data_IF_286662019258
#
_entry.id   IF_286662019258
#
_cell.length_a   1.000
_cell.length_b   1.000
_cell.length_c   1.000
_cell.angle_alpha   90.00
_cell.angle_beta   90.00
_cell.angle_gamma   90.00
#
_symmetry.space_group_name_H-M   'P 1'
#
loop_
_entity.id
_entity.type
_entity.pdbx_description
1 polymer ?
#
# COMPACT_ATOMS: atom_id res chain seq x y z
N UNK A 1 25.56 -13.21 -11.39
CA UNK A 1 25.66 -12.19 -10.34
C UNK A 1 26.10 -12.32 -8.81
N UNK A 2 27.00 -12.39 -7.89
CA UNK A 2 26.90 -11.98 -6.37
C UNK A 2 25.63 -11.85 -5.86
N UNK A 3 25.02 -12.44 -4.65
CA UNK A 3 23.87 -11.91 -4.06
C UNK A 3 24.00 -10.68 -3.34
N UNK A 4 24.81 -10.13 -2.89
CA UNK A 4 25.69 -8.81 -2.24
C UNK A 4 24.97 -8.15 -3.76
N UNK A 5 25.61 -7.86 -4.63
CA UNK A 5 25.12 -7.22 -5.46
C UNK A 5 23.89 -7.02 -6.30
N UNK A 6 23.34 -8.26 -6.14
CA UNK A 6 21.48 -8.32 -6.45
C UNK A 6 20.74 -7.76 -5.95
N UNK A 7 20.85 -7.75 -4.19
CA UNK A 7 20.41 -7.01 -3.35
C UNK A 7 20.58 -5.54 -2.94
N UNK A 8 22.18 -5.02 -3.52
CA UNK A 8 22.66 -3.75 -2.78
C UNK A 8 22.79 -2.95 -4.44
N UNK A 9 22.99 -3.36 -5.40
CA UNK A 9 22.99 -2.83 -6.53
C UNK A 9 21.86 -2.68 -6.83
N UNK A 10 22.09 -1.26 -7.85
CA UNK A 10 20.94 -1.07 -8.99
C UNK A 10 20.88 -2.18 -9.78
N UNK A 11 19.81 -3.27 -9.97
CA UNK A 11 20.02 -4.34 -11.16
C UNK A 11 19.17 -3.93 -12.61
N UNK A 12 19.81 -4.42 -13.36
CA UNK A 12 18.64 -3.89 -14.68
C UNK A 12 19.12 -5.24 -15.20
N UNK A 13 17.97 -6.17 -15.73
CA UNK A 13 17.68 -7.57 -15.91
C UNK A 13 18.07 -7.97 -17.33
N UNK A 14 18.71 -8.57 -17.71
CA UNK A 14 18.61 -8.86 -18.97
C UNK A 14 17.52 -8.69 -20.44
N UNK A 15 18.25 -8.40 -21.25
CA UNK A 15 17.24 -8.74 -22.53
C UNK A 15 17.55 -9.12 -23.46
N UNK A 16 18.03 -10.61 -23.76
CA UNK A 16 18.54 -10.93 -24.92
C UNK A 16 17.71 -12.01 -25.46
N UNK A 17 18.44 -13.11 -26.07
CA UNK A 17 17.84 -14.28 -26.28
C UNK A 17 17.97 -15.54 -25.27
N UNK A 18 18.29 -15.06 -24.01
CA UNK A 18 18.04 -15.85 -23.06
C UNK A 18 17.04 -15.64 -22.36
N UNK A 19 16.50 -14.74 -21.80
CA UNK A 19 15.35 -14.22 -21.53
C UNK A 19 14.27 -13.97 -22.58
N UNK A 20 14.21 -14.53 -23.77
CA UNK A 20 13.39 -14.47 -24.44
C UNK A 20 13.31 -16.17 -24.84
N UNK A 21 11.87 -16.28 -25.25
CA UNK A 21 11.72 -17.26 -26.59
C UNK A 21 12.23 -17.18 -27.80
N UNK A 22 12.43 -18.06 -28.81
CA UNK A 22 12.33 -17.88 -30.21
C UNK A 22 12.08 -16.79 -31.22
N UNK A 23 10.36 -16.67 -30.65
CA UNK A 23 9.74 -15.65 -31.10
C UNK A 23 9.77 -13.92 -30.76
N UNK A 24 10.45 -14.03 -30.01
CA UNK A 24 10.85 -12.75 -29.30
C UNK A 24 9.84 -12.48 -27.64
N UNK A 25 9.22 -13.45 -27.52
CA UNK A 25 8.26 -13.23 -26.41
C UNK A 25 9.07 -13.33 -24.98
N UNK A 26 9.12 -12.28 -23.99
CA UNK A 26 9.81 -12.08 -22.75
C UNK A 26 9.50 -13.63 -21.94
N UNK A 27 10.41 -14.38 -21.70
CA UNK A 27 10.63 -15.35 -20.47
C UNK A 27 10.14 -14.52 -18.96
N UNK A 28 9.47 -15.05 -18.40
CA UNK A 28 9.16 -15.04 -16.91
C UNK A 28 10.51 -15.30 -15.61
N UNK A 29 10.72 -14.18 -15.10
CA UNK A 29 11.75 -14.78 -14.00
C UNK A 29 11.33 -15.82 -13.71
N UNK A 30 12.42 -16.40 -12.73
CA UNK A 30 12.22 -17.23 -11.55
C UNK A 30 11.13 -16.50 -10.43
N UNK A 31 11.53 -15.53 -10.27
CA UNK A 31 10.64 -14.62 -9.10
C UNK A 31 10.86 -13.13 -9.66
N UNK A 32 11.30 -12.24 -9.84
CA UNK A 32 11.36 -10.99 -10.00
C UNK A 32 12.36 -10.93 -10.88
N UNK A 33 12.25 -9.82 -11.59
CA UNK A 33 12.96 -9.08 -12.16
C UNK A 33 14.40 -8.21 -11.42
N UNK A 34 14.07 -7.86 -10.31
CA UNK A 34 15.36 -7.50 -9.26
C UNK A 34 14.45 -7.36 -7.65
N UNK A 35 15.23 -7.73 -6.50
CA UNK A 35 15.06 -7.60 -5.51
C UNK A 35 16.21 -6.47 -4.74
N UNK A 36 16.18 -5.47 -5.39
CA UNK A 36 17.15 -4.30 -4.64
C UNK A 36 16.13 -4.06 -3.56
N UNK A 37 17.29 -4.06 -2.42
CA UNK A 37 16.69 -4.47 -1.08
C UNK A 37 16.31 -2.78 -0.65
N UNK A 38 17.60 -1.84 -0.90
CA UNK A 38 17.74 -0.41 -0.43
C UNK A 38 16.08 0.59 -1.29
N UNK A 39 15.59 0.31 -2.62
CA UNK A 39 14.66 0.19 -3.42
C UNK A 39 13.24 0.05 -2.81
N UNK A 40 13.14 -1.18 -2.22
CA UNK A 40 11.76 -1.58 -1.28
C UNK A 40 11.51 -0.86 -0.05
N UNK A 41 12.93 -0.77 0.68
CA UNK A 41 12.77 -0.41 2.08
C UNK A 41 12.37 1.59 1.82
N UNK A 42 12.59 2.23 0.50
CA UNK A 42 12.48 3.63 0.59
C UNK A 42 13.90 4.36 0.79
N UNK A 43 15.04 3.63 1.00
CA UNK A 43 16.49 4.26 1.53
C UNK A 43 17.33 4.90 0.53
N UNK A 44 17.75 5.85 0.74
CA UNK A 44 18.32 6.31 -0.58
C UNK A 44 19.71 5.60 -0.46
N UNK A 45 20.20 5.60 -0.93
CA UNK A 45 21.34 4.99 -1.69
C UNK A 45 22.69 5.13 -2.82
N UNK A 46 23.47 6.21 -2.19
CA UNK A 46 24.68 6.30 -3.02
C UNK A 46 25.71 5.95 -3.03
N UNK A 47 26.40 5.58 -4.54
CA UNK A 47 26.92 4.22 -4.88
C UNK A 47 27.95 5.15 -5.11
N UNK A 48 29.45 5.05 -4.59
CA UNK A 48 31.02 5.73 -4.26
C UNK A 48 31.93 4.61 -5.21
N UNK A 49 32.45 4.67 -5.96
CA UNK A 49 33.48 3.87 -6.92
C UNK A 49 34.95 4.33 -5.68
N UNK A 50 35.13 4.27 -4.41
CA UNK A 50 36.22 4.71 -3.41
C UNK A 50 35.39 4.28 -2.03
N UNK A 51 36.11 3.62 -1.30
CA UNK A 51 36.37 3.56 0.06
C UNK A 51 35.97 4.31 0.69
N UNK A 52 35.08 4.49 1.71
CA UNK A 52 34.42 5.65 2.66
C UNK A 52 35.39 5.75 4.03
N UNK A 53 36.08 6.71 3.83
CA UNK A 53 37.14 6.76 4.94
C UNK A 53 36.56 7.99 5.69
N UNK A 54 36.88 7.28 7.83
CA UNK A 54 36.08 7.83 8.64
C UNK A 54 35.99 7.13 9.90
N UNK A 55 35.73 7.38 11.06
CA UNK A 55 35.95 7.18 12.34
C UNK A 55 34.49 6.48 12.68
N UNK A 56 34.06 5.06 11.56
CA UNK A 56 33.12 3.90 11.76
C UNK A 56 33.27 2.85 12.95
N UNK A 57 32.44 2.78 13.69
CA UNK A 57 32.25 2.05 14.91
C UNK A 57 31.67 0.59 13.78
N UNK A 58 31.72 -0.79 14.22
CA UNK A 58 31.68 -1.84 13.37
C UNK A 58 30.48 -2.40 14.61
N UNK A 59 29.34 -2.46 13.70
CA UNK A 59 28.41 -2.86 14.66
C UNK A 59 28.22 -4.69 14.69
N UNK A 60 28.47 -4.91 15.97
CA UNK A 60 28.25 -6.48 16.09
C UNK A 60 26.83 -6.98 16.33
N UNK A 61 26.06 -6.42 16.42
CA UNK A 61 24.50 -7.04 17.14
C UNK A 61 23.61 -6.05 16.70
N UNK A 62 22.78 -6.28 16.46
CA UNK A 62 21.38 -5.71 15.57
C UNK A 62 20.87 -4.59 16.13
N UNK A 63 20.46 -3.41 15.68
CA UNK A 63 20.37 -2.04 16.44
C UNK A 63 19.36 -2.17 16.91
N UNK A 64 19.01 -1.46 17.86
CA UNK A 64 17.53 -1.56 19.20
C UNK A 64 17.25 0.08 19.17
N UNK A 65 17.38 0.56 18.03
CA UNK A 65 16.87 2.06 18.19
C UNK A 65 15.50 2.57 19.18
N UNK A 66 15.26 2.97 20.25
CA UNK A 66 14.73 3.04 21.29
C UNK A 66 14.22 4.98 21.04
N UNK A 67 13.39 5.09 21.04
CA UNK A 67 12.02 6.36 20.50
C UNK A 67 12.72 7.45 22.31
N UNK A 68 12.63 8.53 22.11
CA UNK A 68 12.36 9.51 23.23
C UNK A 68 11.38 10.19 22.91
N UNK A 69 10.89 10.58 24.64
CA UNK A 69 9.62 11.59 24.66
C UNK A 69 10.51 12.89 25.01
N UNK A 70 10.39 14.06 23.99
CA UNK A 70 10.56 15.32 24.83
C UNK A 70 9.63 15.50 26.14
N UNK A 71 10.05 16.67 26.98
CA UNK A 71 8.93 17.59 27.62
C UNK A 71 8.67 18.28 26.84
N UNK A 72 7.40 18.29 27.16
CA UNK A 72 6.44 19.39 26.69
C UNK A 72 4.99 19.44 27.01
N UNK A 73 4.88 20.78 27.49
CA UNK A 73 3.32 21.77 27.70
C UNK A 73 2.17 21.59 26.39
N UNK A 74 3.13 21.82 25.65
CA UNK A 74 2.01 21.99 24.50
C UNK A 74 1.61 20.68 23.85
N UNK A 75 2.06 19.44 23.67
CA UNK A 75 1.72 18.59 23.36
C UNK A 75 2.83 17.95 22.53
N UNK A 76 2.91 16.84 21.92
CA UNK A 76 3.83 16.38 21.26
C UNK A 76 3.25 15.82 19.56
N UNK A 77 4.46 15.75 18.52
CA UNK A 77 4.31 15.50 17.26
C UNK A 77 5.13 13.93 16.95
N UNK A 78 4.79 13.00 16.66
CA UNK A 78 5.21 11.63 15.74
C UNK A 78 5.60 12.44 14.21
N UNK A 79 6.32 11.82 13.68
CA UNK A 79 6.93 11.85 12.10
C UNK A 79 6.21 11.40 11.31
N UNK A 80 5.61 11.33 10.74
CA UNK A 80 4.47 10.78 9.87
C UNK A 80 5.14 10.40 8.64
N UNK A 81 6.47 10.35 8.38
CA UNK A 81 7.83 9.68 7.21
C UNK A 81 7.75 8.40 7.80
N UNK A 82 7.56 8.18 8.94
CA UNK A 82 7.76 6.61 9.62
C UNK A 82 6.73 6.06 9.85
N UNK A 83 6.64 4.69 8.83
CA UNK A 83 5.98 4.22 9.46
C UNK A 83 5.30 3.06 10.39
N UNK A 84 6.51 3.29 11.53
CA UNK A 84 6.32 2.77 13.13
C UNK A 84 5.92 3.85 13.80
N UNK A 85 5.19 5.27 13.40
CA UNK A 85 4.79 6.32 13.48
C UNK A 85 3.15 5.64 13.61
N UNK A 86 2.39 5.16 12.93
CA UNK A 86 1.06 4.19 12.94
C UNK A 86 1.17 3.21 13.97
N UNK A 87 1.80 2.63 14.30
CA UNK A 87 1.76 1.44 15.41
C UNK A 87 2.13 2.26 16.93
N UNK A 88 2.72 3.59 16.62
CA UNK A 88 2.67 4.19 17.92
C UNK A 88 1.33 4.93 18.02
N UNK A 89 0.75 5.40 16.83
CA UNK A 89 -0.49 5.88 16.76
C UNK A 89 -1.61 5.33 17.56
N UNK A 90 -1.93 3.62 17.01
CA UNK A 90 -2.24 3.09 16.86
C UNK A 90 -2.23 2.34 18.56
N UNK A 91 -1.12 2.23 19.50
CA UNK A 91 -1.03 1.86 20.54
C UNK A 91 -1.66 3.41 21.74
N UNK A 92 -1.87 4.70 21.25
CA UNK A 92 -2.02 5.81 21.85
C UNK A 92 -3.67 5.60 21.67
N UNK A 93 -4.07 5.43 20.72
CA UNK A 93 -5.63 5.38 20.14
C UNK A 93 -6.50 4.11 21.24
N UNK A 94 -5.63 2.96 21.37
CA UNK A 94 -5.73 2.10 22.56
C UNK A 94 -6.13 2.36 23.44
N UNK A 95 -5.59 3.28 24.38
CA UNK A 95 -5.67 4.08 25.62
C UNK A 95 -6.55 5.27 25.67
N UNK A 96 -7.54 5.47 24.41
CA UNK A 96 -8.16 6.33 24.44
C UNK A 96 -7.87 7.91 24.23
N UNK A 97 -6.29 7.90 24.28
CA UNK A 97 -5.71 9.45 23.43
C UNK A 97 -6.25 9.91 22.06
N UNK A 98 -6.90 11.25 21.93
CA UNK A 98 -7.72 11.79 20.78
C UNK A 98 -6.47 12.31 20.13
N UNK A 99 -6.01 11.35 19.18
CA UNK A 99 -5.04 12.37 18.19
C UNK A 99 -5.57 13.07 17.63
N UNK A 100 -4.34 13.76 16.26
CA UNK A 100 -5.00 14.72 15.52
C UNK A 100 -4.13 14.37 14.46
N UNK A 101 -4.22 14.57 12.90
CA UNK A 101 -3.34 14.59 11.86
C UNK A 101 -3.77 16.04 11.30
N UNK A 102 -1.82 16.09 11.71
CA UNK A 102 -1.52 17.66 10.66
C UNK A 102 -2.04 17.72 9.26
N UNK A 103 -2.79 18.62 8.64
CA UNK A 103 -3.31 18.41 6.82
C UNK A 103 -2.46 19.83 6.76
N UNK A 104 -1.50 20.33 6.96
CA UNK A 104 -0.69 21.34 6.85
C UNK A 104 0.98 21.61 6.95
N UNK A 105 1.27 22.64 6.58
CA UNK A 105 2.72 22.30 7.40
C UNK A 105 2.74 23.63 8.15
N UNK A 106 2.99 23.53 9.64
CA UNK A 106 3.10 24.23 10.07
C UNK A 106 4.61 24.24 11.81
N UNK A 107 4.98 25.43 12.10
CA UNK A 107 5.92 25.01 13.42
C UNK A 107 6.74 23.71 13.17
N UNK A 108 7.06 23.61 12.14
CA UNK A 108 7.93 22.25 11.64
C UNK A 108 7.51 21.19 11.36
N UNK A 109 6.02 20.77 11.65
CA UNK A 109 5.17 19.86 11.57
C UNK A 109 4.93 20.05 9.51
N UNK A 110 4.65 18.55 9.27
CA UNK A 110 4.38 18.46 7.70
C UNK A 110 3.09 17.35 7.50
N UNK A 111 2.08 17.80 6.55
CA UNK A 111 1.09 17.06 6.33
C UNK A 111 1.27 15.54 6.77
N UNK A 112 0.37 15.11 7.09
CA UNK A 112 0.53 13.31 8.02
C UNK A 112 0.98 13.55 9.03
N UNK A 113 1.64 14.20 9.92
CA UNK A 113 2.23 14.02 11.09
C UNK A 113 1.02 13.71 12.34
N UNK A 114 1.35 13.16 13.05
CA UNK A 114 0.35 12.34 14.66
C UNK A 114 0.80 13.89 15.50
N UNK A 115 -0.70 14.16 16.21
CA UNK A 115 -0.49 15.33 17.06
C UNK A 115 -1.10 15.17 18.51
N UNK A 116 -0.27 14.57 19.33
CA UNK A 116 -0.62 14.05 20.43
C UNK A 116 -0.83 15.31 21.61
N UNK A 117 -1.94 15.37 22.40
CA UNK A 117 -2.65 16.43 22.92
C UNK A 117 -1.83 16.50 24.29
N UNK A 118 -1.62 17.63 24.67
CA UNK A 118 -1.17 18.12 25.67
C UNK A 118 -1.46 17.53 27.03
N UNK A 119 -0.59 16.90 28.14
CA UNK A 119 -0.89 16.40 28.90
C UNK A 119 -1.20 14.98 29.06
N UNK A 120 -1.00 14.49 27.92
CA UNK A 120 -1.19 13.15 27.73
C UNK A 120 0.20 12.43 28.78
N UNK A 121 0.65 11.58 29.27
CA UNK A 121 1.56 10.83 30.43
C UNK A 121 2.69 10.91 30.13
N UNK A 122 3.56 11.45 30.30
CA UNK A 122 4.95 11.41 29.97
C UNK A 122 5.52 10.30 30.25
N UNK A 123 5.44 9.18 31.23
CA UNK A 123 5.58 7.61 31.47
C UNK A 123 4.78 6.86 30.15
N UNK A 124 3.31 7.07 29.68
CA UNK A 124 3.01 5.99 28.82
C UNK A 124 3.67 6.58 27.17
N UNK A 125 4.18 8.30 26.87
CA UNK A 125 4.98 8.53 26.26
C UNK A 125 6.03 7.90 25.62
N UNK A 126 6.98 7.74 27.26
CA UNK A 126 7.89 7.00 27.03
C UNK A 126 8.25 5.54 26.73
N UNK A 127 7.35 5.20 27.30
CA UNK A 127 6.56 3.71 27.52
C UNK A 127 6.60 3.01 25.73
N UNK A 128 5.68 4.17 25.07
CA UNK A 128 5.82 4.19 23.45
C UNK A 128 6.62 4.28 22.57
N UNK A 129 7.51 5.06 22.94
CA UNK A 129 8.66 5.51 22.07
C UNK A 129 9.71 4.52 22.08
N UNK A 130 10.17 3.86 23.12
CA UNK A 130 10.84 3.20 23.62
C UNK A 130 10.05 1.59 22.81
N UNK A 131 9.44 1.68 23.16
CA UNK A 131 8.44 -0.04 22.72
C UNK A 131 8.43 0.47 20.89
N UNK A 132 8.49 1.25 20.21
CA UNK A 132 8.01 1.58 18.59
C UNK A 132 9.54 2.56 18.01
N UNK A 133 10.08 2.62 18.60
CA UNK A 133 11.58 3.53 18.37
C UNK A 133 11.40 4.81 18.04
N UNK A 134 9.70 5.21 17.96
CA UNK A 134 9.51 6.51 17.30
C UNK A 134 10.08 7.58 18.67
N UNK A 135 10.51 8.68 18.17
CA UNK A 135 10.19 10.27 18.88
C UNK A 135 9.21 10.75 18.44
N UNK A 136 8.97 11.40 20.08
CA UNK A 136 7.88 12.54 20.20
C UNK A 136 8.47 14.13 20.40
N UNK A 137 8.32 14.30 19.75
CA UNK A 137 9.04 15.69 19.82
C UNK A 137 8.17 16.54 19.89
N UNK A 138 8.45 17.81 20.95
CA UNK A 138 7.74 18.74 21.64
C UNK A 138 6.75 19.67 20.81
N UNK A 139 5.78 19.73 20.73
CA UNK A 139 4.79 20.95 19.45
C UNK A 139 5.42 22.51 19.81
N UNK A 140 4.92 23.19 18.98
CA UNK A 140 4.79 24.46 19.05
C UNK A 140 3.37 25.19 20.06
N UNK A 141 3.62 25.72 21.07
CA UNK A 141 1.97 26.22 21.46
C UNK A 141 0.93 26.51 20.35
N UNK A 142 -0.49 25.97 20.65
CA UNK A 142 -1.56 26.09 19.84
C UNK A 142 -1.76 25.12 18.65
N UNK A 143 -0.57 24.28 18.49
CA UNK A 143 -0.64 23.83 16.91
C UNK A 143 -1.28 21.99 17.62
N UNK A 144 -1.48 21.71 19.20
CA UNK A 144 -2.19 20.52 19.13
C UNK A 144 -3.54 20.24 18.77
N UNK A 145 -4.12 21.61 18.67
CA UNK A 145 -5.48 21.69 17.83
C UNK A 145 -5.74 21.43 16.49
N UNK A 146 -5.01 21.70 15.83
CA UNK A 146 -4.91 21.91 14.32
C UNK A 146 -5.04 20.62 13.56
N UNK A 147 -5.26 21.00 12.40
CA UNK A 147 -5.56 19.39 11.78
C UNK A 147 -6.91 18.36 11.61
N UNK A 148 -6.48 17.04 11.25
CA UNK A 148 -8.36 16.26 11.73
C UNK A 148 -8.24 15.43 12.53
N UNK A 149 -9.00 15.12 13.44
CA UNK A 149 -9.14 14.13 14.18
C UNK A 149 -8.99 12.58 13.93
N UNK A 150 -8.00 11.71 14.26
CA UNK A 150 -7.59 10.28 13.91
C UNK A 150 -8.39 9.48 14.53
N UNK A 151 -9.34 8.75 13.91
CA UNK A 151 -10.08 7.53 14.20
C UNK A 151 -10.04 6.29 13.60
N UNK A 152 -8.84 5.53 14.48
CA UNK A 152 -9.65 3.54 14.25
C UNK A 152 -10.17 3.26 13.39
N UNK A 153 -9.96 2.75 12.28
CA UNK A 153 -11.28 2.64 11.26
C UNK A 153 -11.45 0.59 11.81
N UNK A 154 -12.56 0.29 11.75
CA UNK A 154 -12.79 -1.22 11.88
C UNK A 154 -12.56 -1.93 10.68
N UNK A 155 -11.44 -2.67 10.58
CA UNK A 155 -10.91 -2.89 9.14
C UNK A 155 -11.15 -4.71 8.97
N UNK A 156 -11.85 -5.04 7.86
CA UNK A 156 -12.01 -6.21 6.98
C UNK A 156 -10.99 -6.36 6.36
N UNK A 157 -10.30 -7.52 6.27
CA UNK A 157 -9.55 -8.25 5.25
C UNK A 157 -9.90 -9.31 4.84
N UNK A 158 -10.43 -9.61 3.86
CA UNK A 158 -11.04 -10.13 2.43
C UNK A 158 -10.35 -11.91 2.27
N UNK A 159 -10.36 -12.92 2.63
CA UNK A 159 -9.53 -14.08 3.01
C UNK A 159 -10.42 -15.10 2.12
N UNK A 160 -10.55 -15.16 1.30
CA UNK A 160 -10.88 -16.45 0.59
C UNK A 160 -10.60 -17.86 0.36
N UNK A 161 -11.36 -18.75 0.33
CA UNK A 161 -11.02 -20.20 0.75
C UNK A 161 -9.95 -21.10 -0.17
N UNK A 162 -10.00 -21.08 -1.56
CA UNK A 162 -9.54 -21.83 -2.43
C UNK A 162 -7.67 -21.89 -2.36
N UNK A 163 -7.61 -22.97 -1.66
CA UNK A 163 -6.01 -23.08 -1.38
C UNK A 163 -5.16 -21.58 -1.04
N UNK A 164 -5.87 -21.11 0.16
CA UNK A 164 -5.74 -19.62 0.27
C UNK A 164 -5.42 -18.32 -0.71
N UNK A 165 -5.03 -17.15 -0.23
CA UNK A 165 -4.40 -15.88 -1.02
C UNK A 165 -2.89 -15.64 -0.21
N UNK A 166 -2.07 -15.82 -1.27
CA UNK A 166 -0.50 -15.36 -0.71
C UNK A 166 -0.31 -13.82 -0.42
N UNK A 167 -1.06 -13.06 -1.01
CA UNK A 167 -1.02 -11.61 -0.94
C UNK A 167 -2.18 -11.33 0.34
N UNK A 168 -3.17 -12.16 0.85
CA UNK A 168 -3.74 -11.56 2.12
C UNK A 168 -3.23 -12.11 3.35
N UNK A 169 -2.38 -13.38 3.25
CA UNK A 169 -1.39 -13.41 4.04
C UNK A 169 -0.30 -12.51 4.53
N UNK A 170 0.53 -11.81 3.47
CA UNK A 170 1.15 -10.92 3.70
C UNK A 170 0.70 -9.66 4.05
N UNK A 171 -0.08 -9.22 3.58
CA UNK A 171 -0.97 -8.55 4.41
C UNK A 171 -1.54 -8.60 5.84
N UNK A 172 -2.31 -9.89 6.31
CA UNK A 172 -1.90 -9.96 7.77
C UNK A 172 -1.14 -9.46 8.34
N UNK A 173 0.00 -10.97 7.79
CA UNK A 173 1.63 -10.25 8.52
C UNK A 173 1.99 -8.77 8.92
N UNK A 174 1.77 -7.56 7.61
CA UNK A 174 2.43 -6.80 7.65
C UNK A 174 1.05 -6.25 8.95
N UNK A 175 0.12 -5.90 9.14
CA UNK A 175 -0.96 -5.62 9.92
C UNK A 175 -0.83 -6.47 11.42
N UNK A 176 0.07 -7.26 11.57
CA UNK A 176 0.28 -7.86 13.09
C UNK A 176 1.44 -7.19 13.31
N UNK A 177 2.68 -7.21 12.56
CA UNK A 177 4.16 -6.03 12.88
C UNK A 177 3.67 -4.87 13.33
N UNK A 178 2.49 -4.33 12.67
CA UNK A 178 2.31 -2.70 12.88
C UNK A 178 1.28 -2.53 13.79
N UNK A 179 1.04 -3.56 14.58
CA UNK A 179 -0.49 -3.49 15.74
C UNK A 179 -1.58 -3.06 15.18
N UNK A 180 -1.95 -2.94 13.54
CA UNK A 180 -3.18 -2.39 13.22
C UNK A 180 -4.18 -3.96 13.48
N UNK A 181 -5.31 -3.80 14.38
CA UNK A 181 -6.42 -4.76 14.08
C UNK A 181 -7.26 -5.19 12.67
N UNK A 182 -7.11 -6.47 12.66
CA UNK A 182 -8.50 -6.40 11.22
C UNK A 182 -8.85 -7.73 11.83
N UNK A 183 -10.27 -7.82 11.39
CA UNK A 183 -11.02 -9.36 10.75
C UNK A 183 -10.78 -9.62 9.76
N UNK A 184 -10.60 -11.02 9.85
CA UNK A 184 -10.70 -12.03 8.67
C UNK A 184 -12.52 -11.72 8.35
N UNK A 185 -12.75 -11.08 6.97
CA UNK A 185 -13.86 -11.41 6.33
C UNK A 185 -13.71 -12.69 4.86
N UNK A 186 -15.40 -13.33 5.34
CA UNK A 186 -14.97 -14.03 4.51
C UNK A 186 -16.88 -13.68 3.22
N UNK A 187 -16.53 -14.21 2.28
CA UNK A 187 -17.39 -14.41 1.56
C UNK A 187 -18.71 -14.27 1.61
N UNK A 188 -19.57 -15.42 2.42
CA UNK A 188 -20.88 -15.55 2.92
C UNK A 188 -20.88 -14.13 4.04
N UNK A 189 -20.39 -13.91 4.18
CA UNK A 189 -20.48 -12.32 5.09
C UNK A 189 -20.93 -11.26 4.38
N UNK A 190 -19.77 -11.17 3.11
CA UNK A 190 -19.79 -9.92 2.52
C UNK A 190 -21.43 -10.60 1.74
N UNK A 191 -21.74 -11.67 1.21
CA UNK A 191 -22.89 -11.84 0.66
C UNK A 191 -24.11 -11.47 1.24
N UNK A 192 -24.37 -11.71 2.60
CA UNK A 192 -25.38 -11.38 3.44
C UNK A 192 -25.59 -10.07 3.52
N UNK A 193 -24.35 -9.38 3.49
CA UNK A 193 -24.74 -7.74 3.55
C UNK A 193 -24.81 -7.29 5.21
N UNK A 194 -24.82 -5.63 5.08
CA UNK A 194 -24.96 -5.04 6.47
C UNK A 194 -23.48 -4.39 6.66
N UNK A 195 -22.71 -4.58 6.01
CA UNK A 195 -21.44 -4.48 6.19
C UNK A 195 -20.83 -3.45 7.26
N UNK A 196 -21.71 -1.95 7.03
CA UNK A 196 -21.43 -0.85 8.09
C UNK A 196 -21.52 -1.15 9.49
N UNK A 197 -22.10 -1.98 9.58
CA UNK A 197 -22.08 -2.48 11.73
C UNK A 197 -21.51 -3.30 12.09
N UNK A 198 -20.11 -3.65 10.99
CA UNK A 198 -19.20 -4.34 11.45
C UNK A 198 -17.88 -3.76 11.08
N UNK A 199 -17.89 -2.84 9.95
CA UNK A 199 -16.67 -2.59 9.14
C UNK A 199 -16.47 -0.91 8.80
N UNK A 200 -15.37 0.04 8.82
CA UNK A 200 -15.46 0.85 8.52
C UNK A 200 -14.55 0.96 6.79
N UNK A 201 -13.68 -0.25 6.63
CA UNK A 201 -12.48 -0.27 5.77
C UNK A 201 -13.02 -1.71 5.24
N UNK A 202 -12.92 -2.25 3.83
CA UNK A 202 -12.77 -3.60 3.51
C UNK A 202 -11.81 -3.79 2.87
N UNK A 203 -10.67 -4.39 2.60
CA UNK A 203 -9.86 -4.64 1.80
C UNK A 203 -10.01 -5.71 1.07
N UNK A 204 -9.56 -6.12 -0.65
CA UNK A 204 -9.60 -6.59 -1.12
C UNK A 204 -8.39 -6.87 -1.68
N UNK A 205 -7.38 -7.88 -1.46
CA UNK A 205 -5.94 -8.39 -1.29
C UNK A 205 -5.60 -8.80 -2.63
N UNK A 206 -4.54 -8.30 -3.57
CA UNK A 206 -4.41 -8.83 -5.03
C UNK A 206 -5.05 -10.50 -5.25
N UNK A 207 -5.38 -10.79 -6.32
CA UNK A 207 -6.11 -12.03 -6.48
C UNK A 207 -6.39 -12.04 -8.00
N UNK A 208 -6.75 -13.09 -8.98
CA UNK A 208 -7.25 -13.22 -9.94
C UNK A 208 -9.04 -13.03 -9.98
N UNK A 209 -9.20 -12.60 -10.88
CA UNK A 209 -10.93 -11.91 -10.59
C UNK A 209 -11.78 -13.15 -10.30
N UNK A 210 -11.96 -14.37 -11.12
CA UNK A 210 -12.56 -15.93 -11.19
C UNK A 210 -12.06 -16.27 -9.74
N UNK A 211 -11.23 -15.67 -8.87
CA UNK A 211 -11.04 -16.66 -7.58
C UNK A 211 -11.63 -15.97 -6.55
N UNK A 212 -11.50 -14.63 -6.79
CA UNK A 212 -12.45 -13.82 -6.21
C UNK A 212 -14.15 -13.65 -6.36
N UNK A 213 -14.25 -13.89 -7.39
CA UNK A 213 -15.96 -14.34 -7.66
C UNK A 213 -16.25 -15.57 -7.70
N UNK A 214 -15.27 -16.76 -7.88
CA UNK A 214 -15.65 -18.13 -7.66
C UNK A 214 -16.43 -18.29 -8.94
N UNK A 215 -16.19 -17.24 -10.26
CA UNK A 215 -16.89 -17.46 -11.62
C UNK A 215 -16.26 -17.39 -12.33
N UNK A 216 -16.23 -19.17 -13.73
CA UNK A 216 -15.12 -18.60 -15.07
C UNK A 216 -14.23 -19.52 -14.02
N UNK A 217 -14.38 -20.84 -13.11
CA UNK A 217 -13.07 -21.47 -12.80
C UNK A 217 -13.48 -22.82 -13.76
N UNK A 218 -14.40 -22.93 -14.30
CA UNK A 218 -14.43 -24.20 -15.34
C UNK A 218 -13.13 -25.00 -16.16
N UNK A 219 -12.30 -23.80 -16.28
CA UNK A 219 -10.93 -24.08 -17.03
C UNK A 219 -9.80 -24.11 -15.89
N UNK A 220 -10.29 -24.33 -14.83
CA UNK A 220 -9.54 -25.31 -14.19
C UNK A 220 -10.26 -25.93 -13.10
N UNK A 221 -10.00 -27.35 -14.08
CA UNK A 221 -10.56 -28.59 -13.15
C UNK A 221 -9.77 -29.02 -12.19
N UNK A 222 -8.89 -29.26 -12.31
CA UNK A 222 -7.54 -29.57 -11.27
C UNK A 222 -7.80 -28.76 -9.55
N UNK A 223 -8.17 -27.29 -9.76
CA UNK A 223 -8.50 -26.34 -9.07
C UNK A 223 -9.84 -26.48 -8.28
N UNK A 224 -11.19 -27.09 -9.04
CA UNK A 224 -11.85 -27.58 -8.78
C UNK A 224 -12.51 -28.78 -8.13
N UNK A 225 -11.60 -30.16 -8.38
CA UNK A 225 -11.66 -31.42 -7.94
C UNK A 225 -10.71 -31.58 -6.71
N UNK A 226 -10.01 -30.57 -6.77
CA UNK A 226 -8.95 -30.44 -4.90
C UNK A 226 -9.58 -29.77 -3.96
N UNK A 227 -10.73 -29.04 -4.08
CA UNK A 227 -11.43 -27.99 -3.57
C UNK A 227 -12.84 -28.71 -3.06
N UNK A 228 -12.96 -28.98 -1.81
CA UNK A 228 -14.27 -29.49 -1.40
C UNK A 228 -15.37 -28.48 -1.47
N UNK A 229 -16.79 -28.44 -2.01
CA UNK A 229 -17.57 -27.38 -2.06
C UNK A 229 -18.01 -26.28 -0.95
N UNK A 230 -17.45 -26.80 0.71
CA UNK A 230 -17.47 -25.96 1.09
C UNK A 230 -16.49 -24.63 1.51
N UNK A 231 -15.63 -24.90 0.53
CA UNK A 231 -14.18 -24.08 1.02
C UNK A 231 -14.16 -23.36 -0.56
N UNK A 232 -15.21 -23.68 -1.90
CA UNK A 232 -15.50 -22.87 -2.88
C UNK A 232 -15.95 -21.40 -2.85
N UNK A 233 -14.97 -20.55 -2.49
CA UNK A 233 -15.29 -18.90 -1.92
C UNK A 233 -15.80 -18.48 -3.24
N UNK A 234 -17.10 -17.42 -2.89
CA UNK A 234 -16.78 -16.33 -4.31
C UNK A 234 -18.11 -15.49 -3.74
N UNK A 235 -17.56 -13.96 -3.89
CA UNK A 235 -18.63 -12.69 -3.80
C UNK A 235 -19.43 -12.61 -4.92
N UNK A 236 -20.16 -13.27 -4.43
CA UNK A 236 -21.70 -13.08 -6.12
C UNK A 236 -21.92 -11.69 -6.12
N UNK A 237 -23.15 -11.99 -7.04
CA UNK A 237 -23.85 -10.42 -7.65
C UNK A 237 -24.34 -9.73 -6.20
N UNK A 238 -25.07 -10.49 -5.16
CA UNK A 238 -25.48 -10.10 -4.18
C UNK A 238 -24.03 -9.46 -3.15
N UNK A 239 -23.11 -9.83 -2.99
CA UNK A 239 -22.33 -9.74 -2.57
C UNK A 239 -21.30 -8.42 -2.78
N UNK A 240 -21.38 -8.24 -4.54
CA UNK A 240 -21.11 -7.05 -4.80
C UNK A 240 -22.39 -5.41 -4.69
N UNK A 241 -23.61 -5.64 -4.57
CA UNK A 241 -24.70 -5.30 -4.05
C UNK A 241 -24.63 -4.27 -2.60
N UNK A 242 -24.00 -5.37 -1.44
CA UNK A 242 -23.92 -5.37 -0.52
C UNK A 242 -22.29 -4.70 -0.48
N UNK A 243 -21.05 -4.59 -1.00
CA UNK A 243 -20.31 -3.59 -1.24
C UNK A 243 -20.33 -2.37 -1.44
N UNK A 244 -20.94 -2.09 -2.74
CA UNK A 244 -21.79 -1.07 -3.12
C UNK A 244 -22.49 0.09 -1.96
N UNK A 245 -23.43 -0.63 -1.44
CA UNK A 245 -24.16 -0.01 -0.52
C UNK A 245 -23.34 0.41 0.85
N UNK A 246 -22.43 -0.79 1.47
CA UNK A 246 -21.49 -0.56 2.18
C UNK A 246 -20.51 1.04 1.53
N UNK A 247 -19.95 0.84 0.69
CA UNK A 247 -19.09 2.24 0.58
C UNK A 247 -20.36 3.89 0.08
N UNK A 248 -21.11 3.30 -0.43
CA UNK A 248 -22.65 4.63 -0.78
C UNK A 248 -23.12 5.27 0.48
N UNK A 249 -22.68 4.51 1.97
CA UNK A 249 -22.98 4.57 3.25
C UNK A 249 -22.09 5.13 3.93
N UNK A 250 -20.55 5.58 3.15
CA UNK A 250 -19.56 6.00 3.98
C UNK A 250 -18.55 5.48 3.96
N UNK A 251 -18.78 3.57 3.70
CA UNK A 251 -17.66 3.21 4.23
C UNK A 251 -16.52 2.97 2.73
N UNK A 252 -15.45 2.75 3.33
CA UNK A 252 -14.21 2.56 2.70
C UNK A 252 -13.69 1.22 1.40
N UNK A 253 -13.77 1.01 0.38
CA UNK A 253 -13.52 -0.77 -0.28
C UNK A 253 -11.98 0.02 -0.96
N UNK A 254 -11.13 -1.24 -0.31
CA UNK A 254 -9.46 -0.81 -0.97
C UNK A 254 -9.08 -2.17 -1.53
N UNK A 255 -8.32 -2.17 -2.60
CA UNK A 255 -8.24 -2.99 -3.63
C UNK A 255 -6.63 -2.99 -4.05
N UNK A 256 -5.81 -3.80 -3.88
CA UNK A 256 -4.98 -4.37 -4.61
C UNK A 256 -4.51 -5.21 -5.87
N UNK A 257 -4.23 -4.51 -7.10
CA UNK A 257 -3.64 -5.37 -7.77
C UNK A 257 -4.32 -5.19 -8.69
N UNK A 258 -4.99 -6.49 -9.09
CA UNK A 258 -5.77 -7.31 -10.17
C UNK A 258 -7.24 -7.10 -9.61
N UNK A 259 -7.28 -7.02 -8.16
CA UNK A 259 -8.59 -6.85 -7.57
C UNK A 259 -8.94 -5.70 -7.68
N UNK A 260 -8.08 -5.09 -8.34
CA UNK A 260 -8.82 -3.28 -8.98
C UNK A 260 -9.60 -3.35 -9.95
N UNK A 261 -9.34 -4.32 -11.13
CA UNK A 261 -10.34 -4.65 -12.13
C UNK A 261 -11.47 -4.70 -11.92
N UNK A 262 -12.33 -5.93 -11.08
CA UNK A 262 -13.47 -6.00 -10.66
C UNK A 262 -14.15 -4.86 -9.75
N UNK A 263 -13.30 -4.18 -9.22
CA UNK A 263 -13.74 -2.88 -7.76
C UNK A 263 -14.00 -2.00 -9.54
N UNK A 264 -13.20 -1.87 -10.52
CA UNK A 264 -13.31 -1.09 -11.62
C UNK A 264 -15.13 -1.22 -12.14
N UNK A 265 -14.87 -2.11 -12.81
CA UNK A 265 -15.93 -3.08 -13.40
C UNK A 265 -17.34 -2.98 -12.65
N UNK A 266 -17.21 -3.43 -11.11
CA UNK A 266 -18.49 -3.70 -10.57
C UNK A 266 -19.34 -2.64 -10.08
N UNK A 267 -18.35 -1.38 -9.62
CA UNK A 267 -18.62 -0.19 -8.99
C UNK A 267 -19.05 0.52 -10.52
N UNK A 268 -18.69 0.24 -11.60
CA UNK A 268 -18.92 1.11 -12.78
C UNK A 268 -18.15 2.80 -12.55
N UNK A 269 -16.45 2.38 -12.17
CA UNK A 269 -16.14 4.00 -11.40
C UNK A 269 -15.43 4.41 -13.42
N UNK A 270 -15.25 5.48 -13.29
CA UNK A 270 -14.85 6.09 -13.96
C UNK A 270 -13.13 6.06 -14.42
N UNK A 271 -12.77 5.18 -14.27
CA UNK A 271 -11.24 4.64 -14.23
C UNK A 271 -11.23 3.66 -15.54
N UNK A 272 -10.14 3.31 -16.11
CA UNK A 272 -9.62 2.01 -16.59
C UNK A 272 -8.05 1.77 -16.67
N UNK A 273 -8.21 0.62 -16.74
CA UNK A 273 -6.90 0.00 -16.62
C UNK A 273 -6.19 0.19 -18.34
N UNK A 274 -5.15 0.64 -18.40
CA UNK A 274 -4.66 1.08 -19.78
C UNK A 274 -3.71 -0.05 -20.04
N UNK A 275 -3.54 -1.33 -19.06
CA UNK A 275 -2.56 -2.51 -19.83
C UNK A 275 -3.57 -3.52 -20.12
N UNK A 276 -4.84 -3.25 -19.90
CA UNK A 276 -6.34 -4.39 -20.35
C UNK A 276 -5.72 -5.29 -21.19
N UNK A 277 -5.54 -6.35 -21.60
CA UNK A 277 -5.39 -7.10 -23.18
C UNK A 277 -4.42 -6.75 -23.90
N UNK A 278 -3.39 -6.16 -23.64
CA UNK A 278 -1.93 -5.90 -23.65
C UNK A 278 -1.21 -7.19 -23.75
N UNK A 279 -0.27 -7.76 -24.75
CA UNK A 279 -0.18 -8.99 -24.66
C UNK A 279 1.69 -8.42 -24.70
N UNK A 280 2.31 -9.86 -24.22
CA UNK A 280 4.04 -9.72 -23.29
C UNK A 280 5.14 -8.65 -23.86
N UNK A 281 4.57 -9.13 -25.31
CA UNK A 281 5.84 -8.50 -26.57
C UNK A 281 5.57 -6.69 -26.48
N UNK A 282 4.15 -6.06 -25.97
CA UNK A 282 4.16 -4.79 -26.27
C UNK A 282 4.20 -4.44 -24.93
N UNK A 283 4.34 -4.92 -23.51
CA UNK A 283 4.52 -4.50 -22.60
C UNK A 283 4.64 -5.92 -21.31
N UNK A 284 6.15 -5.48 -20.82
CA UNK A 284 6.70 -6.72 -19.85
C UNK A 284 7.12 -6.18 -18.58
N UNK A 285 6.52 -6.24 -17.36
CA UNK A 285 7.40 -5.68 -16.34
C UNK A 285 7.27 -6.84 -15.24
N UNK A 286 8.25 -8.02 -15.10
CA UNK A 286 7.76 -9.10 -13.89
C UNK A 286 9.01 -8.46 -12.69
N UNK A 287 8.25 -7.88 -11.89
CA UNK A 287 8.84 -7.44 -10.17
C UNK A 287 10.16 -6.63 -10.83
N UNK A 288 9.67 -4.84 -10.51
CA UNK A 288 10.45 -3.80 -10.97
C UNK A 288 9.90 -2.87 -10.06
N UNK A 289 11.71 -2.45 -9.80
CA UNK A 289 10.85 -0.67 -9.51
C UNK A 289 11.04 0.16 -10.12
N UNK A 290 10.08 0.98 -9.98
CA UNK A 290 9.53 1.97 -10.84
C UNK A 290 9.81 3.18 -10.42
N UNK A 291 9.65 4.45 -10.88
CA UNK A 291 9.79 5.89 -10.27
C UNK A 291 8.30 6.36 -10.75
N UNK A 292 7.58 6.73 -9.19
CA UNK A 292 6.46 7.76 -9.28
C UNK A 292 6.63 9.26 -8.70
N UNK A 293 5.57 9.15 -9.10
CA UNK A 293 5.41 10.88 -8.30
C UNK A 293 4.40 10.72 -7.61
N UNK A 294 4.34 11.00 -6.14
CA UNK A 294 3.15 11.04 -5.18
C UNK A 294 2.76 12.56 -4.86
N UNK A 295 1.60 12.55 -4.83
CA UNK A 295 0.42 13.69 -4.63
C UNK A 295 0.94 14.28 -3.05
N UNK A 296 1.52 15.49 -2.39
CA UNK A 296 1.35 15.76 -1.28
C UNK A 296 0.32 16.08 -0.82
N UNK A 297 -0.55 16.75 -1.03
CA UNK A 297 -2.12 17.25 -1.03
C UNK A 297 -2.72 16.07 -0.78
N UNK A 298 -2.65 14.79 -1.14
CA UNK A 298 -3.73 13.73 -1.28
C UNK A 298 -3.68 12.89 0.09
N UNK A 299 -4.31 13.19 0.81
CA UNK A 299 -4.13 12.35 2.23
C UNK A 299 -3.74 10.75 2.26
N UNK A 300 -3.86 10.09 0.72
CA UNK A 300 -2.90 8.74 0.85
C UNK A 300 -1.89 8.45 0.80
N UNK A 301 -0.80 9.93 0.53
CA UNK A 301 0.38 10.22 -0.12
C UNK A 301 0.95 10.91 1.41
N UNK A 302 0.41 10.97 2.11
CA UNK A 302 1.37 11.76 3.52
C UNK A 302 2.23 10.72 3.97
N UNK A 303 3.07 11.86 4.26
CA UNK A 303 4.72 11.33 5.05
C UNK A 303 5.40 10.37 3.53
N UNK A 304 4.79 10.24 1.85
CA UNK A 304 5.46 10.36 1.31
C UNK A 304 6.97 11.24 0.52
N UNK A 305 7.73 10.89 0.11
CA UNK A 305 8.66 11.88 -0.56
C UNK A 305 7.90 12.54 -1.96
N UNK A 306 8.13 13.62 -2.51
CA UNK A 306 8.02 13.95 -3.76
C UNK A 306 7.80 12.98 -5.02
N UNK A 307 8.98 12.18 -4.75
CA UNK A 307 9.39 11.45 -6.03
C UNK A 307 9.85 10.09 -5.12
N UNK A 308 9.32 8.97 -5.66
CA UNK A 308 9.77 7.42 -4.95
C UNK A 308 9.95 6.63 -5.64
N UNK A 309 9.99 5.49 -5.07
CA UNK A 309 9.71 3.88 -6.30
C UNK A 309 8.76 2.73 -5.41
N UNK A 310 8.24 2.79 -6.24
CA UNK A 310 6.82 1.32 -6.19
C UNK A 310 7.14 0.09 -7.43
N UNK A 311 6.97 -1.56 -6.34
CA UNK A 311 7.24 -2.31 -6.80
C UNK A 311 6.32 -2.88 -8.00
N UNK A 312 6.58 -2.72 -9.07
CA UNK A 312 5.08 -3.24 -10.05
C UNK A 312 5.65 -4.44 -10.66
N UNK A 313 4.57 -5.43 -10.32
CA UNK A 313 4.08 -6.66 -10.62
C UNK A 313 4.04 -7.16 -12.07
N UNK A 314 4.33 -8.12 -12.33
CA UNK A 314 3.34 -8.74 -13.52
C UNK A 314 1.60 -8.87 -13.39
N UNK A 315 0.92 -8.59 -14.18
CA UNK A 315 -0.73 -8.49 -14.01
C UNK A 315 -1.15 -7.16 -13.32
N UNK A 316 -0.33 -6.21 -12.68
CA UNK A 316 -0.63 -5.24 -12.01
C UNK A 316 -1.82 -3.92 -12.74
N UNK A 317 -2.59 -3.17 -12.70
CA UNK A 317 -2.92 -2.53 -13.79
C UNK A 317 -2.50 -0.99 -13.42
N UNK A 318 -2.49 -0.42 -14.69
CA UNK A 318 -1.92 0.99 -14.65
C UNK A 318 -3.35 2.31 -14.86
N UNK A 319 -3.36 3.21 -14.42
CA UNK A 319 -4.86 3.71 -14.10
C UNK A 319 -4.89 5.36 -15.06
N UNK A 320 -6.22 5.10 -16.02
CA UNK A 320 -6.58 6.72 -16.65
C UNK A 320 -7.76 7.02 -16.10
N UNK A 321 -7.92 8.22 -15.84
CA UNK A 321 -9.11 8.69 -15.55
C UNK A 321 -10.34 9.22 -16.88
N UNK A 322 -11.33 8.42 -16.68
CA UNK A 322 -11.96 9.08 -17.95
C UNK A 322 -12.65 10.19 -17.63
N UNK A 323 -13.25 10.93 -18.39
CA UNK A 323 -13.94 12.58 -18.48
C UNK A 323 -14.74 12.07 -18.26
N UNK A 324 -15.59 12.62 -17.47
CA UNK A 324 -17.04 12.59 -17.31
C UNK A 324 -17.40 14.31 -16.24
N UNK A 325 -19.12 14.64 -15.72
CA UNK A 325 -19.27 15.84 -15.66
C UNK A 325 -18.81 15.40 -13.61
N UNK A 326 -17.77 14.72 -12.95
CA UNK A 326 -17.94 14.69 -11.89
C UNK A 326 -16.32 14.08 -11.35
N UNK A 327 -14.95 14.44 -12.76
CA UNK A 327 -13.95 13.72 -12.46
C UNK A 327 -13.28 14.91 -10.84
N UNK A 328 -14.22 15.72 -10.22
CA UNK A 328 -13.58 16.10 -8.94
C UNK A 328 -13.86 15.04 -7.66
N UNK A 329 -14.41 13.79 -8.40
CA UNK A 329 -14.35 12.47 -7.04
C UNK A 329 -13.40 11.88 -7.38
N UNK A 330 -12.77 11.63 -8.46
CA UNK A 330 -11.47 11.50 -8.68
C UNK A 330 -9.84 11.98 -8.47
N UNK A 331 -9.30 11.56 -7.40
CA UNK A 331 -7.82 11.81 -7.04
C UNK A 331 -6.56 11.01 -6.76
N UNK A 332 -5.93 11.14 -7.94
CA UNK A 332 -4.41 10.61 -7.89
C UNK A 332 -3.56 10.85 -6.67
N UNK A 333 -3.57 9.52 -6.14
CA UNK A 333 -2.02 10.14 -4.90
C UNK A 333 -0.55 9.61 -5.39
N UNK A 334 -0.88 8.65 -6.47
CA UNK A 334 0.73 8.61 -6.82
C UNK A 334 0.73 8.29 -8.51
N UNK A 335 1.40 8.67 -9.30
CA UNK A 335 1.52 8.15 -10.66
C UNK A 335 2.74 7.96 -11.22
N UNK A 336 3.06 7.13 -12.57
CA UNK A 336 4.09 6.51 -12.73
C UNK A 336 5.15 7.84 -13.43
N UNK A 337 6.18 7.87 -13.34
CA UNK A 337 6.80 8.94 -13.91
C UNK A 337 6.52 9.01 -15.49
N UNK A 338 6.78 10.48 -15.87
CA UNK A 338 6.58 10.90 -17.21
C UNK A 338 7.26 10.58 -17.96
N UNK A 339 8.85 9.49 -18.04
CA UNK A 339 9.61 9.47 -18.74
C UNK A 339 10.64 8.77 -17.52
N UNK A 340 11.91 7.64 -18.08
CA UNK A 340 12.79 6.80 -17.16
C UNK A 340 12.73 5.78 -15.91
N UNK A 341 10.97 5.67 -15.98
CA UNK A 341 10.64 4.92 -15.26
C UNK A 341 11.17 3.30 -14.61
N UNK A 342 12.16 3.09 -15.58
CA UNK A 342 12.47 1.79 -14.70
C UNK A 342 14.27 2.25 -13.94
N UNK A 343 13.40 2.33 -12.97
CA UNK A 343 14.91 2.06 -11.64
C UNK A 343 15.80 0.71 -12.08
N UNK A 344 15.19 -0.15 -11.07
CA UNK A 344 15.66 -1.23 -11.15
C UNK A 344 14.53 -3.08 -12.09
N UNK A 345 15.09 -3.63 -12.39
CA UNK A 345 14.60 -4.97 -13.21
C UNK A 345 14.58 -4.98 -14.41
N UNK A 346 13.49 -4.86 -15.30
CA UNK A 346 13.12 -5.08 -16.35
C UNK A 346 11.80 -4.23 -17.16
N UNK A 347 12.04 -3.76 -18.05
CA UNK A 347 10.37 -2.73 -18.32
C UNK A 347 10.48 -3.02 -19.68
N UNK A 348 9.43 -3.47 -20.58
CA UNK A 348 9.39 -3.43 -21.65
C UNK A 348 7.96 -2.04 -21.81
N UNK A 349 7.67 -1.49 -23.13
CA UNK A 349 6.76 -0.54 -23.38
C UNK A 349 6.29 0.35 -22.47
N UNK A 350 6.80 0.97 -21.65
CA UNK A 350 7.55 2.34 -21.25
C UNK A 350 6.27 3.49 -21.42
N UNK A 351 6.00 3.69 -21.96
CA UNK A 351 4.65 4.67 -23.02
C UNK A 351 3.70 4.04 -22.25
N UNK A 352 3.30 3.32 -22.36
CA UNK A 352 2.34 2.53 -21.68
C UNK A 352 2.10 3.06 -20.17
N UNK A 353 2.65 3.28 -19.62
CA UNK A 353 2.87 3.32 -18.06
C UNK A 353 3.04 4.52 -17.79
N UNK A 354 3.88 5.23 -18.69
CA UNK A 354 4.14 6.75 -18.45
C UNK A 354 3.05 8.34 -17.85
N UNK A 355 3.29 8.03 -17.06
CA UNK A 355 2.41 9.50 -16.79
C UNK A 355 0.58 9.01 -15.95
N UNK A 356 0.84 7.34 -15.98
CA UNK A 356 -0.60 6.75 -15.70
C UNK A 356 -0.37 7.16 -14.22
N UNK A 357 -1.62 6.47 -13.84
CA UNK A 357 -2.01 6.37 -12.01
C UNK A 357 -1.53 5.29 -11.52
N UNK A 358 -0.60 5.43 -10.76
CA UNK A 358 -0.25 4.10 -9.98
C UNK A 358 -1.65 3.43 -8.69
N UNK A 359 -1.88 4.58 -7.50
CA UNK A 359 -2.80 4.55 -6.75
C UNK A 359 -3.86 5.61 -7.03
N UNK A 360 -5.06 5.76 -6.87
CA UNK A 360 -5.97 6.66 -7.42
C UNK A 360 -7.46 5.85 -6.25
N UNK A 361 -7.84 7.29 -5.68
CA UNK A 361 -9.31 6.95 -4.69
C UNK A 361 -10.19 7.69 -5.77
N UNK A 362 -11.89 7.17 -6.02
CA UNK A 362 -12.78 7.60 -6.40
C UNK A 362 -13.85 7.76 -5.30
N UNK A 363 -14.57 8.68 -4.90
CA UNK A 363 -16.10 9.21 -3.87
C UNK A 363 -16.78 8.25 -4.74
N UNK A 364 -17.85 7.65 -4.17
CA UNK A 364 -18.70 6.61 -4.86
C UNK A 364 -20.06 6.80 -3.57
N UNK A 365 -20.79 7.86 -3.36
CA UNK A 365 -21.91 7.79 -2.33
C UNK A 365 -21.02 8.58 -1.02
N UNK A 366 -21.04 8.39 -0.44
CA UNK A 366 -20.45 8.84 1.02
C UNK A 366 -19.40 8.88 1.38
N UNK A 367 -18.86 7.78 0.67
CA UNK A 367 -17.61 6.92 0.58
C UNK A 367 -16.74 6.88 -0.29
N UNK A 368 -15.66 5.83 -0.31
CA UNK A 368 -14.71 5.82 -1.70
C UNK A 368 -14.04 4.48 -1.60
N UNK A 369 -13.36 4.41 -3.03
CA UNK A 369 -12.97 2.72 -3.69
C UNK A 369 -11.71 3.49 -3.75
N UNK A 370 -10.69 2.97 -3.14
CA UNK A 370 -9.52 3.33 -2.90
C UNK A 370 -8.48 1.88 -3.99
N UNK A 371 -8.08 2.24 -5.05
CA UNK A 371 -7.80 1.36 -6.16
C UNK A 371 -6.19 1.41 -6.00
N UNK A 372 -5.45 0.60 -5.30
CA UNK A 372 -4.02 0.26 -5.42
C UNK A 372 -3.75 -0.51 -6.77
N UNK A 373 -2.93 0.21 -7.82
CA UNK A 373 -2.46 -0.67 -8.97
C UNK A 373 -1.07 -1.12 -8.55
N UNK A 374 -0.67 -1.19 -7.30
CA UNK A 374 0.19 -1.88 -6.82
C UNK A 374 0.15 -2.89 -5.69
N UNK A 375 0.96 -3.57 -5.32
CA UNK A 375 0.67 -3.87 -4.06
C UNK A 375 1.45 -2.92 -2.99
N UNK A 376 1.40 -2.53 -2.01
CA UNK A 376 2.15 -1.47 -1.30
C UNK A 376 2.63 -2.20 -0.62
N UNK A 377 2.21 -3.71 -0.36
CA UNK A 377 2.64 -4.02 1.16
C UNK A 377 3.39 -5.50 0.34
N UNK A 378 3.32 -5.58 -0.82
CA UNK A 378 4.45 -6.77 -1.20
C UNK A 378 5.31 -7.33 -0.07
N UNK A 379 4.63 -8.61 -0.38
CA UNK A 379 5.80 -9.50 1.02
C UNK A 379 6.23 -9.32 2.13
N UNK A 380 5.17 -8.26 2.45
CA UNK A 380 5.94 -7.29 4.07
C UNK A 380 7.46 -6.70 3.74
N UNK A 381 7.72 -6.51 2.38
CA UNK A 381 8.88 -5.94 1.84
C UNK A 381 8.93 -4.54 1.50
N UNK A 382 8.17 -4.07 1.65
CA UNK A 382 8.14 -2.63 0.48
C UNK A 382 7.54 -1.40 1.26
N UNK A 383 8.68 -1.30 2.70
CA UNK A 383 8.60 -0.61 3.62
C UNK A 383 8.48 0.87 3.07
N UNK A 384 8.88 1.27 1.90
CA UNK A 384 8.42 2.42 1.36
C UNK A 384 7.59 3.02 0.68
N UNK A 385 6.16 1.99 0.74
CA UNK A 385 5.27 2.42 -0.28
C UNK A 385 4.16 1.89 1.39
N UNK A 386 4.41 1.21 2.27
CA UNK A 386 3.20 0.77 3.43
C UNK A 386 2.35 2.12 3.51
N UNK A 387 2.95 2.95 4.09
CA UNK A 387 2.23 4.28 4.88
C UNK A 387 0.84 4.81 3.59
N UNK A 388 0.68 4.39 1.80
CA UNK A 388 -0.02 4.48 1.09
C UNK A 388 -1.01 3.73 1.68
N UNK A 389 -0.51 2.50 2.30
CA UNK A 389 -2.17 1.63 2.59
C UNK A 389 -2.48 2.00 4.02
N UNK A 390 -1.28 2.38 4.99
CA UNK A 390 -1.63 2.77 6.40
C UNK A 390 -2.63 3.97 5.96
N UNK A 391 -2.56 4.90 5.23
CA UNK A 391 -3.48 6.04 5.19
C UNK A 391 -4.54 5.73 4.71
N UNK A 392 -4.81 5.04 4.29
CA UNK A 392 -5.83 4.25 3.60
C UNK A 392 -7.02 3.71 4.65
N UNK A 393 -6.20 3.53 6.17
CA UNK A 393 -7.05 2.75 6.90
C UNK A 393 -7.14 3.53 8.38
N UNK A 394 -7.33 5.10 7.90
CA UNK A 394 -7.10 5.56 8.70
C UNK A 394 -8.07 7.08 8.24
N UNK A 395 -8.86 7.79 9.19
CA UNK A 395 -9.83 8.98 9.18
C UNK A 395 -9.26 9.79 9.85
#
# INVERSE_FOLDING_TARGET
MGLIRYLLGRTLYPDNSFTRRPDGTPESPYDMATDTMAEFMGVRVEALDEAVTGNFETLTGALAPAGRAAESAAGHSLDGRLNDAFAAAGRLLERGIRLRRAEESAGGLRPGDFLVPAGTSSALLSEIARTTGVDFRALEPGLDRTGREVKRQRLGVYQRYWGGNMDEGWTRLLLEEFAIPYTTLRDAEINKGGLNAAFDVILLPDDAPALITGEGLDHRPGLLESTPPEYRSGIRAEGFEALKSFVAKGGTLVAFGRACGLAVEKFGLPVRNVLAGINRKDFWCPGSTLRVTYDPKNPLAYGQPDEGLVVFQMGNPAFEILPTNHNERAEIAAAFASRDLLQSGWLLGESRLAGRAAVVSVRHGEGRVVLFGIRPQHRAQTHGTFKLFFNALIR
#
